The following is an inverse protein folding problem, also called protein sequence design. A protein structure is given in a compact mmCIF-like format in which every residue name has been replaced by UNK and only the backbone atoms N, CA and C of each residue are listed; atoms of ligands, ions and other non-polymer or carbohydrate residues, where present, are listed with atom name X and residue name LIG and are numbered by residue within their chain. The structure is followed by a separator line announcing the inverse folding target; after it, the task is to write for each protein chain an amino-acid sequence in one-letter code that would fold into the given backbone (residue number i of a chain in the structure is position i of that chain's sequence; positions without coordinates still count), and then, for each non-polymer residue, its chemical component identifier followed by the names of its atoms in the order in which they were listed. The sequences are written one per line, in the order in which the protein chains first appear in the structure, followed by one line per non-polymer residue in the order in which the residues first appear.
data_IF_616096669673
#
_entry.id   IF_616096669673
#
_cell.length_a   1.000
_cell.length_b   1.000
_cell.length_c   1.000
_cell.angle_alpha   90.00
_cell.angle_beta   90.00
_cell.angle_gamma   90.00
#
_symmetry.space_group_name_H-M   'P 1'
#
loop_
_entity.id
_entity.type
_entity.pdbx_description
1 polymer ?
#
# COMPACT_ATOMS: atom_id res chain seq x y z
N UNK A 1 1.87 -45.36 -72.54
CA UNK A 1 1.40 -45.30 -71.40
C UNK A 1 2.13 -45.32 -69.88
N UNK A 2 2.74 -43.93 -70.02
CA UNK A 2 3.53 -43.60 -68.86
C UNK A 2 3.01 -42.82 -67.98
N UNK A 3 3.70 -43.80 -66.87
CA UNK A 3 2.70 -43.93 -64.84
C UNK A 3 3.86 -42.28 -65.16
N UNK A 4 3.42 -40.99 -64.57
CA UNK A 4 3.68 -40.28 -63.64
C UNK A 4 3.89 -40.42 -62.29
N UNK A 5 5.29 -40.61 -61.93
CA UNK A 5 5.72 -40.97 -60.39
C UNK A 5 5.46 -39.57 -59.83
N UNK A 6 4.47 -39.14 -59.06
CA UNK A 6 3.91 -38.03 -58.08
C UNK A 6 5.49 -38.11 -57.07
N UNK A 7 6.49 -37.18 -57.62
CA UNK A 7 7.73 -36.64 -56.67
C UNK A 7 6.83 -35.77 -55.16
N UNK A 8 6.47 -36.65 -53.85
CA UNK A 8 6.48 -36.24 -52.79
C UNK A 8 7.25 -34.99 -52.58
N UNK A 9 6.22 -33.80 -51.74
CA UNK A 9 6.75 -32.38 -51.69
C UNK A 9 8.43 -32.75 -50.65
N UNK A 10 9.28 -32.51 -51.33
CA UNK A 10 10.74 -32.28 -50.27
C UNK A 10 10.44 -31.24 -49.00
N UNK A 11 10.61 -32.11 -47.81
CA UNK A 11 10.34 -31.28 -46.50
C UNK A 11 11.41 -30.42 -46.50
N UNK A 12 11.01 -29.07 -46.37
CA UNK A 12 11.74 -28.37 -46.02
C UNK A 12 13.39 -28.23 -45.15
N UNK A 13 13.88 -28.50 -44.94
CA UNK A 13 14.74 -28.76 -44.25
C UNK A 13 15.35 -27.94 -43.20
N UNK A 14 14.64 -27.66 -42.05
CA UNK A 14 14.61 -26.49 -41.22
C UNK A 14 16.14 -26.06 -41.24
N UNK A 15 16.50 -24.56 -41.40
CA UNK A 15 18.19 -24.56 -41.12
C UNK A 15 18.70 -24.73 -39.96
N UNK A 16 19.52 -25.16 -40.12
CA UNK A 16 19.96 -26.21 -38.67
C UNK A 16 20.25 -24.70 -36.70
N UNK A 17 20.67 -23.61 -37.25
CA UNK A 17 20.72 -22.60 -36.72
C UNK A 17 19.48 -22.59 -35.99
N UNK A 18 18.40 -22.74 -36.45
CA UNK A 18 16.57 -22.40 -36.16
C UNK A 18 16.38 -23.51 -35.64
N UNK A 19 17.04 -24.81 -35.34
CA UNK A 19 16.79 -26.13 -34.40
C UNK A 19 17.18 -25.81 -32.63
N UNK A 20 18.53 -24.98 -33.66
CA UNK A 20 19.64 -24.86 -32.01
C UNK A 20 18.76 -23.93 -31.38
N UNK A 21 17.82 -23.02 -31.75
CA UNK A 21 17.86 -21.67 -30.83
C UNK A 21 16.49 -22.46 -30.37
N UNK A 22 15.36 -23.23 -31.04
CA UNK A 22 14.67 -23.88 -30.27
C UNK A 22 14.78 -24.48 -28.93
N UNK A 23 15.76 -25.48 -29.31
CA UNK A 23 16.81 -26.27 -27.78
C UNK A 23 17.14 -25.44 -27.14
N UNK A 24 17.39 -24.62 -27.34
CA UNK A 24 18.49 -23.40 -26.01
C UNK A 24 17.28 -23.07 -25.76
N UNK A 25 16.03 -22.46 -26.08
CA UNK A 25 14.75 -21.67 -25.72
C UNK A 25 14.06 -22.58 -24.78
N UNK A 26 14.09 -24.03 -25.12
CA UNK A 26 12.87 -25.13 -24.56
C UNK A 26 13.89 -25.49 -23.18
N UNK A 27 15.31 -25.95 -23.30
CA UNK A 27 16.17 -25.95 -21.99
C UNK A 27 16.01 -24.83 -21.24
N UNK A 28 16.10 -23.20 -21.55
CA UNK A 28 16.21 -22.02 -20.93
C UNK A 28 14.83 -21.92 -20.00
N UNK A 29 13.18 -22.15 -21.05
CA UNK A 29 12.36 -22.42 -20.12
C UNK A 29 11.70 -23.73 -18.91
N UNK A 30 12.80 -24.66 -19.60
CA UNK A 30 12.21 -25.93 -18.74
C UNK A 30 12.98 -25.26 -17.19
N UNK A 31 14.36 -25.21 -17.07
CA UNK A 31 15.17 -24.73 -16.18
C UNK A 31 14.26 -23.18 -15.60
N UNK A 32 13.69 -21.90 -15.97
CA UNK A 32 13.18 -21.14 -15.49
C UNK A 32 11.83 -21.72 -14.50
N UNK A 33 11.16 -22.98 -15.36
CA UNK A 33 9.40 -23.51 -14.29
C UNK A 33 10.66 -24.49 -13.55
N UNK A 34 11.48 -24.86 -13.15
CA UNK A 34 12.15 -26.02 -12.55
C UNK A 34 12.28 -24.88 -10.83
N UNK A 35 12.89 -23.64 -12.06
CA UNK A 35 13.24 -22.41 -10.48
C UNK A 35 12.70 -21.98 -10.05
N UNK A 36 11.27 -21.51 -10.76
CA UNK A 36 10.31 -20.84 -9.87
C UNK A 36 9.53 -22.03 -9.01
N UNK A 37 9.39 -22.90 -9.71
CA UNK A 37 9.14 -24.80 -8.71
C UNK A 37 9.83 -24.41 -7.51
N UNK A 38 11.00 -24.58 -7.47
CA UNK A 38 11.67 -24.58 -6.50
C UNK A 38 12.30 -23.58 -5.23
N UNK A 39 11.86 -22.41 -5.82
CA UNK A 39 11.38 -21.05 -5.29
C UNK A 39 10.22 -21.39 -4.87
N UNK A 40 9.21 -21.63 -5.13
CA UNK A 40 7.76 -21.61 -4.78
C UNK A 40 7.70 -22.43 -3.68
N UNK A 41 8.41 -23.92 -3.72
CA UNK A 41 8.38 -24.52 -2.43
C UNK A 41 9.33 -24.39 -1.80
N UNK A 42 10.35 -23.72 -2.05
CA UNK A 42 11.51 -23.10 -0.65
C UNK A 42 10.01 -21.85 0.32
N UNK A 43 9.30 -20.98 -0.86
CA UNK A 43 8.29 -20.19 0.14
C UNK A 43 7.64 -20.32 0.88
N UNK A 44 6.67 -21.77 0.42
CA UNK A 44 5.76 -22.38 1.15
C UNK A 44 6.35 -23.21 2.47
N UNK A 45 7.73 -24.14 2.05
CA UNK A 45 8.09 -24.71 3.47
C UNK A 45 8.53 -23.38 4.15
N UNK A 46 9.25 -22.48 3.90
CA UNK A 46 9.64 -21.96 5.38
C UNK A 46 8.31 -21.07 5.62
N UNK A 47 7.35 -20.56 4.84
CA UNK A 47 5.72 -20.30 5.39
C UNK A 47 5.31 -21.67 6.32
N UNK A 48 5.23 -22.32 6.09
CA UNK A 48 4.71 -23.76 6.99
C UNK A 48 5.87 -23.79 8.37
N UNK A 49 6.97 -23.58 7.85
CA UNK A 49 8.19 -23.97 9.62
C UNK A 49 7.84 -22.81 10.12
N UNK A 50 7.75 -21.35 9.85
CA UNK A 50 7.09 -20.30 10.48
C UNK A 50 6.02 -20.34 11.31
N UNK A 51 4.69 -20.95 10.74
CA UNK A 51 3.98 -20.86 11.26
C UNK A 51 4.11 -22.34 12.48
N UNK A 52 3.93 -23.30 12.25
CA UNK A 52 4.76 -24.42 13.06
C UNK A 52 5.28 -24.03 14.19
N UNK A 53 6.81 -23.10 13.85
CA UNK A 53 7.30 -22.64 15.23
C UNK A 53 6.49 -22.00 15.78
N UNK A 54 5.34 -21.02 15.05
CA UNK A 54 5.08 -20.03 15.96
C UNK A 54 3.92 -20.83 16.57
N UNK A 55 3.45 -21.58 16.57
CA UNK A 55 1.79 -22.65 16.85
C UNK A 55 2.84 -23.72 17.91
N UNK A 56 4.07 -24.15 17.51
CA UNK A 56 4.92 -24.37 19.09
C UNK A 56 5.08 -23.23 20.26
N UNK A 57 5.61 -22.72 19.61
CA UNK A 57 6.13 -21.16 20.58
C UNK A 57 5.11 -20.33 21.98
N UNK A 58 4.07 -20.38 20.60
CA UNK A 58 2.88 -19.83 21.49
C UNK A 58 2.08 -20.89 22.69
N UNK A 59 2.24 -20.36 24.41
CA UNK A 59 2.18 -21.37 25.20
C UNK A 59 3.37 -21.85 25.68
N UNK A 60 4.21 -22.56 24.93
CA UNK A 60 4.83 -23.00 25.79
C UNK A 60 6.65 -21.70 26.26
N UNK A 61 6.78 -20.77 25.40
CA UNK A 61 7.73 -19.88 25.16
C UNK A 61 7.20 -18.54 25.50
N UNK A 62 6.32 -17.96 25.03
CA UNK A 62 5.51 -17.03 24.68
C UNK A 62 3.98 -17.23 25.22
N UNK A 63 3.49 -16.43 26.58
CA UNK A 63 2.28 -16.33 27.18
C UNK A 63 1.14 -16.28 26.08
N UNK A 64 0.11 -17.28 25.69
CA UNK A 64 -1.20 -16.95 24.85
C UNK A 64 -1.90 -16.07 25.20
N UNK A 65 -1.92 -15.16 26.34
CA UNK A 65 -2.36 -13.63 26.60
C UNK A 65 -2.11 -13.06 25.55
N UNK A 66 -0.59 -12.82 25.13
CA UNK A 66 0.33 -11.56 24.39
C UNK A 66 0.50 -12.20 22.77
N UNK A 67 0.46 -13.67 22.71
CA UNK A 67 0.87 -14.26 21.46
C UNK A 67 0.14 -15.48 21.42
N UNK A 68 -1.08 -15.01 20.83
CA UNK A 68 -2.08 -16.32 20.01
C UNK A 68 -2.15 -17.08 19.38
N UNK A 69 -2.17 -18.84 19.25
CA UNK A 69 -1.72 -19.89 18.24
C UNK A 69 -2.41 -19.37 17.11
N UNK A 70 -1.72 -19.41 15.91
CA UNK A 70 -2.60 -19.33 14.52
C UNK A 70 -3.42 -20.20 14.62
N UNK A 71 -4.10 -21.71 14.69
CA UNK A 71 -4.96 -22.60 14.87
C UNK A 71 -6.15 -21.89 15.57
N UNK A 72 -5.89 -21.02 16.68
CA UNK A 72 -6.60 -20.35 18.01
C UNK A 72 -7.40 -18.91 16.79
N UNK A 73 -6.38 -18.73 16.00
CA UNK A 73 -6.95 -17.57 15.35
C UNK A 73 -7.80 -17.73 14.28
N UNK A 74 -7.57 -18.99 13.56
CA UNK A 74 -8.16 -19.34 12.38
C UNK A 74 -9.88 -19.89 13.09
N UNK A 75 -9.76 -20.65 14.24
CA UNK A 75 -10.99 -21.03 14.54
C UNK A 75 -11.96 -19.97 15.36
N UNK A 76 -11.29 -18.64 15.57
CA UNK A 76 -12.08 -17.66 15.79
C UNK A 76 -12.37 -16.46 14.87
N UNK A 77 -11.72 -16.59 13.95
CA UNK A 77 -12.50 -16.26 12.49
C UNK A 77 -13.12 -16.69 12.27
N UNK A 78 -13.30 -17.84 11.55
CA UNK A 78 -14.23 -18.78 11.35
C UNK A 78 -15.52 -18.72 11.96
N UNK A 79 -15.74 -18.76 13.31
CA UNK A 79 -16.51 -18.82 14.27
C UNK A 79 -17.44 -16.94 14.28
N UNK A 80 -16.49 -16.28 14.13
CA UNK A 80 -16.92 -14.80 13.62
C UNK A 80 -17.78 -14.44 12.31
N UNK A 81 -17.18 -15.14 11.22
CA UNK A 81 -18.09 -15.69 9.77
C UNK A 81 -19.27 -16.36 9.78
N UNK A 82 -19.47 -17.62 10.38
CA UNK A 82 -20.70 -17.82 10.59
C UNK A 82 -21.38 -17.59 11.19
N UNK A 83 -20.96 -16.82 12.57
CA UNK A 83 -22.16 -16.09 13.75
C UNK A 83 -22.53 -14.71 13.64
N UNK A 84 -22.24 -14.42 11.47
CA UNK A 84 -22.34 -13.08 11.69
C UNK A 84 -22.17 -11.68 12.46
N UNK A 85 -21.39 -11.81 13.44
CA UNK A 85 -20.47 -11.16 14.45
C UNK A 85 -19.53 -10.09 13.62
N UNK A 86 -18.93 -10.90 12.07
CA UNK A 86 -17.83 -10.34 11.27
C UNK A 86 -18.00 -8.67 10.59
N UNK A 87 -19.55 -9.16 10.44
CA UNK A 87 -19.90 -8.03 9.28
C UNK A 87 -20.59 -6.85 10.23
N UNK A 88 -21.07 -7.38 11.33
CA UNK A 88 -21.41 -6.14 12.34
C UNK A 88 -20.15 -5.13 12.49
N UNK A 89 -19.47 -6.00 13.09
CA UNK A 89 -18.46 -5.38 13.64
C UNK A 89 -17.46 -4.68 12.56
N UNK A 90 -17.21 -5.16 11.34
CA UNK A 90 -16.65 -4.85 10.18
C UNK A 90 -17.37 -3.72 9.41
N UNK A 91 -18.37 -3.02 9.63
CA UNK A 91 -19.15 -2.25 9.37
C UNK A 91 -18.85 -1.03 9.99
N UNK A 92 -19.00 -1.36 11.90
CA UNK A 92 -18.36 -0.08 12.40
C UNK A 92 -17.03 0.48 12.37
N UNK A 93 -15.83 -0.79 12.05
CA UNK A 93 -14.51 -0.24 11.66
C UNK A 93 -14.47 0.26 9.88
N UNK A 94 -15.30 0.14 9.55
CA UNK A 94 -15.24 1.06 7.81
C UNK A 94 -15.61 2.32 8.59
N UNK A 95 -16.91 2.66 8.93
CA UNK A 95 -17.66 3.48 9.60
C UNK A 95 -16.08 4.29 10.33
N UNK A 96 -15.78 4.20 11.01
CA UNK A 96 -14.70 4.82 11.81
C UNK A 96 -13.61 4.88 10.94
N UNK A 97 -13.12 4.36 10.29
CA UNK A 97 -11.86 4.40 9.49
C UNK A 97 -12.22 5.46 8.07
N UNK A 98 -13.17 5.48 7.73
CA UNK A 98 -13.68 6.33 6.11
C UNK A 98 -13.94 7.72 6.76
N UNK A 99 -14.70 7.75 7.99
CA UNK A 99 -15.09 8.87 8.42
C UNK A 99 -13.62 10.19 9.12
N UNK A 100 -12.76 8.90 10.14
CA UNK A 100 -11.83 9.44 9.99
C UNK A 100 -10.78 9.84 9.08
N UNK A 101 -11.03 9.73 8.15
CA UNK A 101 -9.87 9.38 6.77
C UNK A 101 -10.39 10.79 6.32
N UNK A 102 -11.86 11.11 6.06
CA UNK A 102 -12.76 12.47 5.28
C UNK A 102 -12.22 13.29 6.07
N UNK A 103 -12.51 13.47 7.42
CA UNK A 103 -12.27 14.68 8.24
C UNK A 103 -10.72 15.16 7.99
N UNK A 104 -9.76 14.11 8.05
CA UNK A 104 -8.01 14.10 8.30
C UNK A 104 -8.06 14.62 7.17
N UNK A 105 -8.18 13.96 6.01
CA UNK A 105 -8.19 14.53 4.25
C UNK A 105 -8.42 15.79 4.04
N UNK A 106 -10.06 15.99 4.19
CA UNK A 106 -9.98 17.81 4.21
C UNK A 106 -9.39 18.73 5.04
N UNK A 107 -9.32 18.10 6.10
CA UNK A 107 -8.68 19.36 7.32
C UNK A 107 -7.19 19.41 6.50
N UNK A 108 -6.70 18.57 6.58
CA UNK A 108 -5.28 18.38 6.05
C UNK A 108 -4.81 19.40 4.63
N UNK A 109 -5.97 18.63 3.78
CA UNK A 109 -5.68 19.39 2.58
C UNK A 109 -6.17 20.81 2.58
N UNK A 110 -7.18 21.12 3.84
CA UNK A 110 -7.20 22.64 3.79
C UNK A 110 -6.15 23.27 4.28
N UNK A 111 -6.37 22.76 5.56
CA UNK A 111 -4.90 24.02 6.14
C UNK A 111 -3.36 23.67 5.96
N UNK A 112 -3.26 22.91 5.01
CA UNK A 112 -1.85 22.40 4.36
C UNK A 112 -1.46 23.66 2.60
N UNK A 113 -2.47 24.15 2.12
CA UNK A 113 -3.24 24.26 1.24
C UNK A 113 -3.25 26.22 1.63
N UNK A 114 -3.85 26.44 2.87
CA UNK A 114 -3.39 27.83 3.32
C UNK A 114 -1.99 28.11 3.49
N UNK A 115 -1.58 27.39 4.23
CA UNK A 115 -0.33 27.75 5.09
C UNK A 115 1.02 27.26 3.55
N UNK A 116 0.76 26.57 3.08
CA UNK A 116 1.99 26.42 1.53
C UNK A 116 1.99 27.79 1.06
N UNK A 117 0.55 28.60 0.81
CA UNK A 117 0.44 29.95 0.22
C UNK A 117 1.70 31.14 0.59
N UNK A 118 1.84 30.96 1.65
CA UNK A 118 2.81 31.89 2.69
C UNK A 118 3.75 31.48 3.18
N UNK A 119 5.23 31.79 2.49
CA UNK A 119 6.24 31.41 3.30
C UNK A 119 6.57 31.89 4.26
N UNK A 120 5.74 33.06 5.27
CA UNK A 120 6.29 33.99 6.06
C UNK A 120 5.85 32.71 7.25
N UNK A 121 4.64 32.98 7.28
CA UNK A 121 3.37 31.75 8.08
C UNK A 121 3.85 30.15 8.37
N UNK A 122 4.04 29.77 6.83
CA UNK A 122 4.63 28.30 7.19
C UNK A 122 5.79 28.42 7.87
N UNK A 123 6.80 29.50 7.59
CA UNK A 123 8.00 29.10 8.67
C UNK A 123 7.85 29.20 10.06
N UNK A 124 7.13 30.52 10.49
CA UNK A 124 6.47 30.47 11.92
C UNK A 124 5.44 29.38 12.54
N UNK A 125 4.99 27.69 11.29
CA UNK A 125 4.47 26.98 11.95
C UNK A 125 5.26 25.90 12.01
N UNK A 126 6.12 25.89 10.92
CA UNK A 126 7.23 24.77 10.53
C UNK A 126 7.61 23.88 11.52
N UNK A 127 7.90 24.19 12.68
CA UNK A 127 8.96 23.95 13.57
C UNK A 127 7.91 23.22 14.66
N UNK A 128 6.57 23.52 14.28
CA UNK A 128 5.36 23.33 15.71
C UNK A 128 4.76 21.66 15.21
N UNK A 129 4.72 22.38 13.48
CA UNK A 129 4.09 20.95 12.20
C UNK A 129 5.23 20.04 12.75
N UNK A 130 6.70 20.21 12.61
CA UNK A 130 7.84 19.11 12.77
C UNK A 130 7.19 18.27 14.06
N UNK A 131 7.46 19.15 15.28
CA UNK A 131 7.22 18.65 16.96
C UNK A 131 6.45 17.72 16.77
N UNK A 132 5.25 18.09 16.22
CA UNK A 132 3.84 17.65 16.34
C UNK A 132 3.88 15.93 16.01
N UNK A 133 4.62 15.94 14.80
CA UNK A 133 4.59 14.72 13.68
C UNK A 133 5.57 14.31 14.51
N UNK A 134 6.82 14.22 15.33
CA UNK A 134 7.16 13.59 15.82
C UNK A 134 6.96 12.69 16.67
N UNK A 135 5.45 13.30 17.53
CA UNK A 135 5.42 12.34 18.53
C UNK A 135 4.48 11.25 17.93
N UNK A 136 4.96 9.53 18.31
CA UNK A 136 4.54 8.74 18.12
C UNK A 136 2.51 8.63 18.50
N UNK A 137 1.63 8.77 17.35
CA UNK A 137 0.42 9.12 17.33
C UNK A 137 -0.54 7.93 18.02
N UNK A 138 -0.23 6.78 17.91
CA UNK A 138 -0.67 5.81 18.43
C UNK A 138 -0.69 6.21 20.47
N UNK A 139 0.20 6.73 20.56
CA UNK A 139 0.35 7.48 21.97
C UNK A 139 -0.44 8.09 22.57
N UNK A 140 -1.19 8.48 21.43
CA UNK A 140 -2.12 9.80 22.12
C UNK A 140 -3.73 9.10 22.19
N UNK A 141 -3.58 7.41 21.83
CA UNK A 141 -5.23 7.25 21.62
C UNK A 141 -5.73 7.41 23.27
N UNK A 142 -5.00 6.95 24.07
CA UNK A 142 -5.43 7.14 25.95
C UNK A 142 -6.17 8.35 25.91
N UNK A 143 -5.36 10.01 25.58
CA UNK A 143 -5.74 11.16 25.41
C UNK A 143 -7.31 11.25 24.61
N UNK A 144 -7.19 10.70 23.57
CA UNK A 144 -9.00 10.76 22.98
C UNK A 144 -9.75 9.82 23.46
N UNK A 145 -9.58 8.64 24.43
CA UNK A 145 -10.57 7.74 24.74
C UNK A 145 -10.67 8.95 26.23
N UNK A 146 -10.21 9.87 27.18
CA UNK A 146 -10.15 10.77 27.70
C UNK A 146 -11.09 11.89 27.50
N UNK A 147 -11.09 12.39 26.57
CA UNK A 147 -11.88 13.83 26.12
C UNK A 147 -12.73 13.02 25.37
N UNK A 148 -13.18 11.95 24.77
CA UNK A 148 -14.31 11.45 23.50
C UNK A 148 -15.26 10.42 24.46
N UNK A 149 -14.83 9.93 25.57
CA UNK A 149 -14.75 8.03 25.68
C UNK A 149 -14.23 7.18 25.09
N UNK A 150 -14.84 5.67 25.31
CA UNK A 150 -15.02 4.72 24.93
C UNK A 150 -15.65 4.61 23.88
N UNK A 151 -15.40 4.98 22.65
CA UNK A 151 -16.51 4.79 21.59
C UNK A 151 -15.83 5.27 20.08
N UNK A 152 -16.92 5.37 19.30
CA UNK A 152 -16.80 5.64 17.86
C UNK A 152 -16.00 7.06 17.53
N UNK A 153 -16.13 7.82 18.43
CA UNK A 153 -15.65 8.98 18.85
C UNK A 153 -13.95 9.56 18.70
N UNK A 154 -13.88 8.25 19.71
CA UNK A 154 -12.28 8.61 20.31
C UNK A 154 -11.43 7.68 18.86
N UNK A 155 -12.01 7.10 18.07
CA UNK A 155 -11.60 5.83 16.94
C UNK A 155 -11.03 7.08 15.63
N UNK A 156 -12.34 7.70 15.36
CA UNK A 156 -12.44 8.57 14.56
C UNK A 156 -11.42 9.86 14.50
N UNK A 157 -11.27 9.73 15.90
CA UNK A 157 -10.56 11.45 15.78
C UNK A 157 -9.29 10.44 15.73
N UNK A 158 -8.46 9.77 16.69
CA UNK A 158 -7.47 8.99 16.35
C UNK A 158 -7.09 8.80 14.66
N UNK A 159 -7.99 8.08 13.93
CA UNK A 159 -7.88 7.73 12.09
C UNK A 159 -7.62 9.58 11.79
N UNK A 160 -8.56 10.25 12.43
CA UNK A 160 -8.50 12.00 11.57
C UNK A 160 -7.30 12.48 11.79
N UNK A 161 -6.53 12.36 12.96
CA UNK A 161 -5.21 13.31 13.24
C UNK A 161 -4.16 12.51 12.41
N UNK A 162 -4.62 11.33 11.96
CA UNK A 162 -3.51 10.41 11.53
C UNK A 162 -3.22 10.79 10.61
N UNK A 163 -4.47 10.95 9.71
CA UNK A 163 -4.39 11.17 8.31
C UNK A 163 -3.96 12.69 8.20
N UNK A 164 -4.57 13.53 8.92
CA UNK A 164 -4.66 14.76 8.86
C UNK A 164 -2.50 15.30 8.55
N UNK A 165 -2.05 14.95 9.41
CA UNK A 165 -0.20 15.21 9.49
C UNK A 165 0.00 14.61 8.09
N UNK A 166 -0.32 13.11 7.98
CA UNK A 166 0.47 12.81 6.39
C UNK A 166 -0.33 13.88 5.30
N UNK A 167 -1.71 13.70 5.10
CA UNK A 167 -2.01 15.08 3.89
C UNK A 167 -1.16 15.81 4.14
N UNK A 168 -1.42 16.71 5.10
CA UNK A 168 -1.09 18.09 5.59
C UNK A 168 0.35 18.32 4.86
N UNK A 169 1.59 16.97 5.04
CA UNK A 169 2.97 17.36 5.05
C UNK A 169 2.97 17.10 3.40
N UNK A 170 2.25 16.80 2.90
CA UNK A 170 2.30 16.30 1.14
C UNK A 170 1.61 17.13 0.98
N UNK A 171 0.82 17.64 1.19
CA UNK A 171 0.17 19.04 0.51
C UNK A 171 1.42 20.14 0.26
N UNK A 172 1.57 20.35 1.53
CA UNK A 172 2.41 21.55 1.72
C UNK A 172 3.63 21.22 1.05
N UNK A 173 4.09 20.35 0.67
CA UNK A 173 5.33 19.57 0.12
C UNK A 173 5.29 19.42 -1.25
N UNK A 174 3.89 19.26 -1.97
CA UNK A 174 3.62 19.25 -2.94
C UNK A 174 3.73 20.36 -3.54
N UNK A 175 2.89 22.02 -2.88
CA UNK A 175 3.07 23.09 -3.45
C UNK A 175 3.88 23.74 -3.34
N UNK A 176 4.82 23.21 -2.39
CA UNK A 176 6.28 23.60 -2.85
C UNK A 176 7.20 23.61 -3.36
N UNK A 177 7.28 21.91 -4.17
CA UNK A 177 8.02 21.52 -5.04
C UNK A 177 7.79 22.25 -6.59
N UNK A 178 7.00 22.75 -6.67
CA UNK A 178 6.83 23.21 -8.08
C UNK A 178 8.17 24.25 -8.50
N UNK A 179 8.75 23.89 -9.41
CA UNK A 179 9.69 25.18 -9.59
C UNK A 179 9.55 26.12 -10.26
N UNK A 180 10.36 27.41 -9.45
CA UNK A 180 10.21 28.78 -9.43
C UNK A 180 10.20 29.26 -10.69
N UNK A 181 10.97 28.60 -11.75
CA UNK A 181 10.78 29.01 -12.94
C UNK A 181 10.06 28.82 -13.87
N UNK A 182 8.84 27.32 -13.52
CA UNK A 182 7.73 26.98 -14.46
C UNK A 182 6.58 27.90 -13.73
N UNK A 183 6.77 28.51 -12.33
CA UNK A 183 5.20 29.45 -12.37
C UNK A 183 6.21 31.26 -12.62
N UNK A 184 6.88 31.73 -13.02
CA UNK A 184 7.37 32.98 -13.43
C UNK A 184 7.28 33.22 -15.24
N UNK A 185 7.60 31.13 -15.69
CA UNK A 185 7.35 31.66 -17.42
C UNK A 185 5.94 31.48 -17.34
N UNK A 186 5.11 30.69 -16.82
CA UNK A 186 3.67 31.24 -16.87
C UNK A 186 2.86 32.28 -16.41
N UNK A 187 3.56 33.04 -15.58
CA UNK A 187 2.73 34.42 -15.05
C UNK A 187 3.28 35.53 -16.32
N UNK A 188 4.07 35.66 -17.00
CA UNK A 188 4.80 35.58 -18.09
C UNK A 188 3.81 35.91 -19.63
N UNK A 189 3.04 34.40 -19.48
CA UNK A 189 2.72 33.96 -20.53
C UNK A 189 0.81 34.70 -20.01
N UNK A 190 0.45 35.09 -18.95
CA UNK A 190 -0.60 35.60 -18.78
C UNK A 190 -1.54 34.63 -17.96
N UNK A 191 -0.84 33.50 -17.46
CA UNK A 191 -1.88 32.44 -16.53
C UNK A 191 -2.27 33.55 -15.24
N UNK A 192 -3.62 33.17 -14.86
CA UNK A 192 -4.39 33.72 -13.37
C UNK A 192 -3.46 32.55 -12.36
N UNK A 193 -3.87 33.36 -11.31
CA UNK A 193 -3.40 32.70 -9.87
C UNK A 193 -3.93 31.38 -9.51
N UNK A 194 -5.14 31.17 -9.86
CA UNK A 194 -5.73 30.10 -10.02
C UNK A 194 -5.67 28.83 -11.62
N UNK A 195 -5.33 29.54 -12.36
CA UNK A 195 -4.29 28.78 -13.40
C UNK A 195 -2.85 28.02 -12.89
N UNK A 196 -2.23 28.68 -12.38
CA UNK A 196 -0.96 27.97 -11.47
C UNK A 196 -0.97 27.48 -10.33
N UNK A 197 -2.43 27.25 -9.44
CA UNK A 197 -2.56 25.90 -8.83
C UNK A 197 -2.93 25.06 -9.46
N UNK A 198 -4.24 25.17 -10.35
CA UNK A 198 -4.74 23.91 -11.00
C UNK A 198 -3.55 23.09 -12.31
N UNK A 199 -2.58 23.94 -13.13
CA UNK A 199 -2.01 23.22 -13.88
C UNK A 199 -0.97 23.07 -13.89
N UNK A 200 0.22 23.66 -12.73
CA UNK A 200 1.22 23.57 -12.07
C UNK A 200 1.92 23.35 -11.02
N UNK A 201 1.28 23.54 -10.02
CA UNK A 201 1.34 23.09 -8.77
C UNK A 201 0.22 21.60 -8.56
#
# INVERSE_FOLDING_TARGET
MGVREAAAPARLQEPRGDRLLREVEQFEQALDRQNRRNTTLGRLAFAAAFLLLWEVASGRVLDQFFVSKPSHIIAALWAMVFKEQLFYHLQFTIIEALTGYLIGAVAGLAVGFVLARSDAVYRIVEPFVVAFYGIPRIALAPLFILWFGLGITSKIAVAAIMVFFIVFINTVAGIRSAPVQLLQVARVMGASHWDLVRKVT
#
